data_IF_267760436436
#
_entry.id   IF_267760436436
#
_cell.length_a   1.000
_cell.length_b   1.000
_cell.length_c   1.000
_cell.angle_alpha   90.00
_cell.angle_beta   90.00
_cell.angle_gamma   90.00
#
_symmetry.space_group_name_H-M   'P 1'
#
loop_
_entity.id
_entity.type
_entity.pdbx_description
1 polymer ?
#
# COMPACT_ATOMS: atom_id res chain seq x y z
N UNK A 1 -19.63 -30.14 -39.72
CA UNK A 1 -19.59 -30.45 -38.22
C UNK A 1 -18.75 -28.63 -38.23
N UNK A 2 -19.10 -28.47 -37.00
CA UNK A 2 -19.10 -26.91 -36.96
C UNK A 2 -17.85 -26.05 -36.01
N UNK A 3 -17.20 -25.22 -36.98
CA UNK A 3 -15.79 -24.92 -36.19
C UNK A 3 -15.96 -24.08 -35.45
N UNK A 4 -15.23 -24.75 -34.07
CA UNK A 4 -15.58 -23.98 -32.67
C UNK A 4 -14.29 -22.58 -33.06
N UNK A 5 -14.51 -21.63 -32.49
CA UNK A 5 -13.45 -20.17 -32.08
C UNK A 5 -13.10 -20.86 -31.10
N UNK A 6 -11.64 -21.49 -30.40
CA UNK A 6 -11.34 -21.29 -29.30
C UNK A 6 -10.96 -19.79 -29.07
N UNK A 7 -11.69 -19.76 -27.59
CA UNK A 7 -11.57 -18.41 -27.26
C UNK A 7 -10.75 -17.63 -27.04
N UNK A 8 -10.29 -16.31 -27.74
CA UNK A 8 -9.57 -15.14 -26.85
C UNK A 8 -10.73 -14.53 -25.90
N UNK A 9 -10.70 -15.68 -25.17
CA UNK A 9 -11.04 -15.13 -23.73
C UNK A 9 -10.29 -14.89 -22.13
N UNK A 10 -8.64 -14.89 -22.88
CA UNK A 10 -7.83 -15.03 -21.95
C UNK A 10 -6.83 -13.39 -21.67
N UNK A 11 -7.77 -12.50 -21.70
CA UNK A 11 -7.36 -10.99 -21.88
C UNK A 11 -8.51 -10.30 -21.04
N UNK A 12 -9.44 -10.89 -21.36
CA UNK A 12 -10.49 -10.06 -20.15
C UNK A 12 -10.76 -10.52 -19.50
N UNK A 13 -9.38 -11.13 -18.23
CA UNK A 13 -9.81 -10.55 -16.76
C UNK A 13 -9.61 -8.48 -16.56
N UNK A 14 -10.39 -8.35 -16.96
CA UNK A 14 -10.83 -7.02 -16.47
C UNK A 14 -10.92 -7.04 -15.07
N UNK A 15 -9.41 -7.04 -14.82
CA UNK A 15 -9.31 -6.37 -13.18
C UNK A 15 -10.45 -5.65 -13.10
N UNK A 16 -11.33 -6.13 -12.34
CA UNK A 16 -12.09 -4.97 -11.19
C UNK A 16 -11.28 -4.41 -10.06
N UNK A 17 -10.39 -3.60 -10.28
CA UNK A 17 -9.75 -2.89 -9.39
C UNK A 17 -10.52 -1.60 -9.44
N UNK A 18 -11.43 -1.70 -8.09
CA UNK A 18 -12.43 -0.61 -7.71
C UNK A 18 -11.22 0.23 -7.37
N UNK A 19 -11.39 1.54 -7.63
CA UNK A 19 -10.84 2.92 -6.70
C UNK A 19 -10.60 2.53 -5.70
N UNK A 20 -9.78 3.29 -4.68
CA UNK A 20 -9.14 3.18 -3.37
C UNK A 20 -8.65 4.70 -3.28
N UNK A 21 -9.69 5.65 -2.50
CA UNK A 21 -8.76 7.00 -2.21
C UNK A 21 -7.48 6.72 -0.73
N UNK A 22 -6.72 7.90 -1.43
CA UNK A 22 -5.21 7.98 -0.66
C UNK A 22 -5.49 7.66 1.08
N UNK A 23 -6.82 8.64 1.37
CA UNK A 23 -7.11 8.99 2.60
C UNK A 23 -7.44 7.42 3.22
N UNK A 24 -8.09 6.42 2.43
CA UNK A 24 -8.62 5.04 2.87
C UNK A 24 -7.73 4.23 2.43
N UNK A 25 -6.58 4.47 2.57
CA UNK A 25 -5.59 3.21 2.18
C UNK A 25 -4.54 3.69 3.80
N UNK A 26 -4.42 5.21 4.14
CA UNK A 26 -4.09 4.95 5.28
C UNK A 26 -4.95 4.80 6.10
N UNK A 27 -6.37 5.09 6.02
CA UNK A 27 -6.94 4.35 6.96
C UNK A 27 -6.67 3.14 7.33
N UNK A 28 -6.87 2.49 6.49
CA UNK A 28 -6.90 0.66 6.29
C UNK A 28 -5.57 0.35 7.08
N UNK A 29 -4.36 1.07 6.81
CA UNK A 29 -2.83 0.70 7.05
C UNK A 29 -3.00 0.82 8.37
N UNK A 30 -3.91 1.54 9.30
CA UNK A 30 -3.85 1.74 10.82
C UNK A 30 -4.65 1.09 11.63
N UNK A 31 -5.78 0.75 10.69
CA UNK A 31 -6.35 -0.54 11.13
C UNK A 31 -5.60 -1.58 11.39
N UNK A 32 -5.27 -2.14 10.12
CA UNK A 32 -4.96 -3.72 10.11
C UNK A 32 -3.43 -4.00 11.48
N UNK A 33 -2.99 -2.62 12.42
CA UNK A 33 -2.18 -2.46 12.97
C UNK A 33 -3.00 -3.32 14.33
N UNK A 34 -4.43 -2.83 14.33
CA UNK A 34 -5.33 -2.98 15.88
C UNK A 34 -5.76 -4.85 15.20
N UNK A 35 -5.76 -5.29 14.16
CA UNK A 35 -6.65 -6.28 14.10
C UNK A 35 -5.39 -7.76 13.62
N UNK A 36 -4.25 -7.62 13.90
CA UNK A 36 -3.59 -8.61 14.23
C UNK A 36 -2.16 -8.62 12.89
N UNK A 37 -1.83 -9.77 12.86
CA UNK A 37 -1.10 -10.16 11.56
C UNK A 37 -1.07 -9.76 10.25
N UNK A 38 -2.09 -9.18 10.32
CA UNK A 38 -2.86 -8.74 8.83
C UNK A 38 -1.67 -7.80 7.82
N UNK A 39 -1.22 -8.51 6.54
CA UNK A 39 -0.92 -7.57 5.55
C UNK A 39 -1.33 -7.12 4.79
N UNK A 40 -0.73 -6.15 3.55
CA UNK A 40 -1.14 -5.84 2.64
C UNK A 40 -0.16 -5.57 1.19
N UNK A 41 -0.63 -5.24 0.20
CA UNK A 41 0.17 -5.36 -0.99
C UNK A 41 0.14 -3.91 -1.21
N UNK A 42 1.33 -3.68 -1.84
CA UNK A 42 1.38 -2.23 -2.90
C UNK A 42 2.38 -2.19 -4.48
N UNK A 43 1.97 -1.77 -4.95
CA UNK A 43 2.66 -1.07 -6.23
C UNK A 43 3.20 0.61 -6.01
N UNK A 44 4.24 1.09 -6.34
CA UNK A 44 4.56 2.00 -6.51
C UNK A 44 5.54 2.22 -7.74
N UNK A 45 5.60 4.11 -8.13
CA UNK A 45 6.77 4.30 -9.01
C UNK A 45 8.02 4.46 -8.30
N UNK A 46 9.22 4.08 -9.34
CA UNK A 46 10.75 4.37 -8.80
C UNK A 46 10.89 5.75 -9.60
N UNK A 47 12.39 6.00 -8.68
CA UNK A 47 12.87 7.30 -9.58
C UNK A 47 13.15 7.14 -10.81
N UNK A 48 13.77 5.91 -11.18
CA UNK A 48 13.51 5.89 -13.00
C UNK A 48 12.57 5.68 -13.64
N UNK A 49 11.24 6.07 -13.09
CA UNK A 49 9.67 5.81 -13.53
C UNK A 49 9.11 4.34 -13.70
N UNK A 50 10.20 3.40 -13.51
CA UNK A 50 9.34 2.00 -13.25
C UNK A 50 8.39 1.90 -12.18
N UNK A 51 8.02 0.51 -12.17
CA UNK A 51 7.12 0.54 -11.06
C UNK A 51 7.68 -0.97 -10.37
N UNK A 52 7.87 -0.71 -8.89
CA UNK A 52 7.91 -1.64 -8.36
C UNK A 52 6.48 -2.23 -7.03
N UNK A 53 6.98 -3.38 -7.05
CA UNK A 53 5.97 -3.98 -5.74
C UNK A 53 6.29 -4.77 -4.47
N UNK A 54 5.19 -4.15 -3.66
CA UNK A 54 6.18 -5.05 -1.82
C UNK A 54 4.68 -5.95 -2.17
N UNK A 55 4.79 -7.39 -1.16
CA UNK A 55 3.68 -7.78 -0.75
C UNK A 55 4.00 -8.38 0.42
N UNK A 56 3.08 -8.78 1.23
CA UNK A 56 3.65 -9.15 2.72
C UNK A 56 3.97 -8.29 3.50
N UNK A 57 3.31 -6.56 2.64
CA UNK A 57 3.65 -5.72 4.06
C UNK A 57 2.86 -5.72 5.20
N UNK A 58 3.67 -5.12 6.16
CA UNK A 58 3.21 -5.17 7.71
C UNK A 58 3.26 -3.40 8.10
N UNK A 59 2.06 -2.53 8.48
CA UNK A 59 2.21 -1.83 9.25
C UNK A 59 3.34 -1.00 10.36
N UNK A 60 4.73 -0.52 9.77
CA UNK A 60 5.25 -0.16 11.07
C UNK A 60 5.41 1.47 11.70
N UNK A 61 4.03 1.58 11.77
CA UNK A 61 3.17 2.70 12.41
C UNK A 61 3.81 2.32 14.38
N UNK A 62 5.27 2.49 14.78
CA UNK A 62 5.81 2.01 15.73
C UNK A 62 4.74 2.26 17.01
N UNK A 63 4.45 1.10 17.34
CA UNK A 63 4.04 1.06 19.13
C UNK A 63 3.75 2.70 19.59
N UNK A 64 2.48 3.43 18.85
CA UNK A 64 2.62 4.49 19.22
C UNK A 64 1.83 4.90 20.92
N UNK A 65 2.94 4.67 21.74
CA UNK A 65 2.92 4.85 23.11
C UNK A 65 2.11 6.32 22.80
N UNK A 66 1.02 6.38 23.38
CA UNK A 66 0.29 7.46 23.63
C UNK A 66 0.95 8.46 24.68
N UNK A 67 1.75 9.15 23.90
CA UNK A 67 2.46 10.28 24.67
C UNK A 67 2.07 11.49 24.17
N UNK A 68 1.67 12.35 25.25
CA UNK A 68 0.96 13.29 24.93
C UNK A 68 0.49 14.63 23.72
N UNK A 69 0.07 15.21 23.31
CA UNK A 69 0.55 15.90 22.21
C UNK A 69 1.00 16.97 21.86
N UNK A 70 2.28 16.96 22.65
CA UNK A 70 3.24 18.29 22.41
C UNK A 70 3.55 19.29 21.08
N UNK A 71 3.14 20.36 21.54
CA UNK A 71 3.52 21.10 19.93
C UNK A 71 4.43 20.27 18.92
N UNK A 72 5.71 19.90 19.57
CA UNK A 72 6.45 19.05 19.13
C UNK A 72 6.45 17.76 17.98
N UNK A 73 5.18 17.06 18.81
CA UNK A 73 4.51 16.16 18.17
C UNK A 73 3.73 16.21 16.91
N UNK A 74 3.29 17.37 17.17
CA UNK A 74 2.28 18.13 15.56
C UNK A 74 3.21 18.10 14.72
N UNK A 75 4.38 18.63 14.60
CA UNK A 75 5.25 18.74 13.63
C UNK A 75 5.76 17.69 13.28
N UNK A 76 6.02 17.01 13.78
CA UNK A 76 6.70 15.23 14.03
C UNK A 76 5.72 14.64 12.86
N UNK A 77 4.21 14.61 13.38
CA UNK A 77 3.05 14.04 12.54
C UNK A 77 2.82 14.57 11.51
N UNK A 78 2.70 16.39 11.38
CA UNK A 78 3.01 16.36 9.94
C UNK A 78 4.16 15.72 8.80
N UNK A 79 5.37 15.83 9.20
CA UNK A 79 6.28 15.47 8.41
C UNK A 79 5.88 13.89 8.15
N UNK A 80 5.49 13.50 9.42
CA UNK A 80 5.21 11.72 8.58
C UNK A 80 3.95 11.71 8.10
N UNK A 81 3.31 12.42 7.62
CA UNK A 81 1.41 12.50 6.91
C UNK A 81 1.84 12.31 5.40
N UNK A 82 3.41 12.98 4.75
CA UNK A 82 3.63 12.39 3.55
C UNK A 82 3.88 11.02 3.35
N UNK A 83 4.15 10.19 4.03
CA UNK A 83 5.22 8.48 3.68
C UNK A 83 4.01 7.68 4.00
N UNK A 84 4.42 6.47 3.41
CA UNK A 84 3.80 5.21 4.10
C UNK A 84 5.14 4.10 4.73
N UNK A 85 4.81 3.75 6.07
CA UNK A 85 6.06 3.35 6.64
C UNK A 85 5.51 1.91 7.04
N UNK A 86 6.48 1.14 5.96
CA UNK A 86 6.37 -0.21 6.13
C UNK A 86 7.33 -1.30 6.40
N UNK A 87 7.22 -2.45 7.19
CA UNK A 87 7.81 -3.36 6.81
C UNK A 87 7.56 -4.63 6.16
N UNK A 88 8.14 -4.97 4.53
CA UNK A 88 7.93 -6.46 4.29
C UNK A 88 8.66 -7.47 4.60
N UNK A 89 8.29 -8.54 4.03
CA UNK A 89 9.32 -9.76 4.17
C UNK A 89 10.07 -9.73 2.99
N UNK A 90 11.44 -10.09 3.32
CA UNK A 90 12.39 -10.71 2.13
C UNK A 90 12.03 -11.83 1.59
N UNK A 91 12.96 -12.58 0.53
CA UNK A 91 13.23 -13.75 0.21
C UNK A 91 13.58 -14.43 1.09
N UNK A 92 14.81 -14.00 2.29
CA UNK A 92 15.06 -14.97 3.46
C UNK A 92 13.91 -14.51 4.58
N UNK A 93 12.98 -14.84 4.72
CA UNK A 93 11.87 -14.20 5.52
C UNK A 93 12.44 -13.42 6.54
N UNK A 94 13.04 -12.35 6.26
CA UNK A 94 13.43 -11.16 7.12
C UNK A 94 12.80 -10.03 7.48
N UNK A 95 12.57 -9.24 7.78
CA UNK A 95 11.44 -8.06 8.07
C UNK A 95 12.10 -7.11 7.63
N UNK A 96 12.04 -6.42 6.35
CA UNK A 96 12.98 -5.27 6.14
C UNK A 96 11.99 -3.66 6.39
N UNK A 97 12.47 -2.58 6.66
CA UNK A 97 11.86 -1.59 7.05
C UNK A 97 12.28 -0.61 5.76
N UNK A 98 10.73 0.10 5.12
CA UNK A 98 10.84 0.70 4.05
C UNK A 98 9.79 2.08 4.42
N UNK A 99 10.08 3.15 3.91
CA UNK A 99 9.27 4.68 3.75
C UNK A 99 8.86 4.68 2.03
N UNK A 100 7.77 4.77 1.40
CA UNK A 100 7.63 5.09 0.43
C UNK A 100 6.55 6.21 0.82
N UNK A 101 6.44 7.57 -0.51
CA UNK A 101 5.22 8.61 -0.11
C UNK A 101 4.48 8.15 -0.82
N UNK A 102 3.74 8.58 -0.03
CA UNK A 102 2.02 8.22 -0.94
C UNK A 102 1.42 8.87 -1.88
N UNK A 103 2.20 9.97 -2.60
CA UNK A 103 1.81 10.13 -4.14
C UNK A 103 2.23 9.69 -5.06
N UNK A 104 3.78 8.64 -4.58
CA UNK A 104 4.45 7.55 -5.34
C UNK A 104 3.62 5.98 -5.27
N UNK A 105 2.56 5.99 -4.39
CA UNK A 105 1.46 4.56 -4.33
C UNK A 105 1.01 4.75 -5.42
N UNK A 106 0.92 3.79 -6.33
CA UNK A 106 -0.36 3.75 -7.36
C UNK A 106 -1.65 2.07 -7.37
N UNK A 107 -1.10 1.55 -6.48
CA UNK A 107 -2.22 0.39 -6.32
C UNK A 107 -1.80 0.26 -4.81
N UNK A 108 -2.53 -0.12 -4.00
CA UNK A 108 -3.12 -0.66 -2.30
C UNK A 108 -3.90 -2.15 -2.06
N UNK A 109 -3.52 -3.44 -2.29
CA UNK A 109 -4.49 -4.23 -2.04
C UNK A 109 -4.61 -4.85 -3.90
N UNK A 110 -4.55 -4.32 -4.40
CA UNK A 110 -5.04 -4.45 -5.50
C UNK A 110 -5.87 -3.80 -6.18
N UNK A 111 -5.86 -2.20 -5.49
CA UNK A 111 -7.10 -1.34 -5.76
C UNK A 111 -5.94 0.16 -6.48
N UNK A 112 -6.49 0.05 -7.48
CA UNK A 112 -5.38 1.42 -7.90
C UNK A 112 -5.85 2.56 -7.04
N UNK A 113 -5.06 3.35 -6.65
CA UNK A 113 -5.06 4.43 -5.78
C UNK A 113 -5.45 6.17 -6.48
N UNK A 114 -6.36 6.69 -6.22
CA UNK A 114 -7.24 8.21 -6.06
C UNK A 114 -6.36 9.15 -5.82
N UNK A 115 -5.69 9.71 -6.00
CA UNK A 115 -4.96 10.95 -5.35
C UNK A 115 -5.76 12.43 -5.41
N UNK A 116 -6.54 12.37 -6.04
CA UNK A 116 -7.94 13.51 -5.73
C UNK A 116 -8.27 13.55 -4.62
N UNK A 117 -8.25 15.11 -4.29
CA UNK A 117 -7.89 15.59 -2.48
C UNK A 117 -9.59 16.24 -2.65
#
# INVERSE_FOLDING_TARGET
>A
MKNRPTGLGLIERIFSMGTIYIRDVRRQVDLLTKFGDQTFSITYRKKDGSYGEKKNCRNRSADVKHQKSDLLSIRQASRRAGYLRFEFRDQGGRWLKREILFCLLVSFNGHIIDHNF
#
